data_IF_453984858169
#
_entry.id   IF_453984858169
#
_cell.length_a   1.000
_cell.length_b   1.000
_cell.length_c   1.000
_cell.angle_alpha   90.00
_cell.angle_beta   90.00
_cell.angle_gamma   90.00
#
_symmetry.space_group_name_H-M   'P 1'
#
loop_
_entity.id
_entity.type
_entity.pdbx_description
1 polymer ?
#
# COMPACT_ATOMS: atom_id res chain seq x y z
N UNK A 1 11.66 -1.96 34.04
CA UNK A 1 12.04 -1.45 32.66
C UNK A 1 12.91 -0.55 31.98
N UNK A 2 13.77 -0.73 32.10
CA UNK A 2 14.86 0.87 31.74
C UNK A 2 14.73 1.39 30.28
N UNK A 3 14.69 2.53 29.94
CA UNK A 3 14.31 3.71 29.06
C UNK A 3 15.85 3.52 28.14
N UNK A 4 16.15 3.44 27.27
CA UNK A 4 17.43 3.66 26.19
C UNK A 4 17.24 4.78 25.90
N UNK A 5 17.80 5.64 27.21
CA UNK A 5 18.14 7.16 26.54
C UNK A 5 19.55 7.29 27.31
N UNK A 6 20.08 8.18 26.90
CA UNK A 6 21.90 8.24 27.20
C UNK A 6 22.05 9.21 28.31
N UNK A 7 20.74 10.09 28.70
CA UNK A 7 21.02 10.74 30.20
C UNK A 7 20.05 10.83 30.93
N UNK A 8 19.74 10.98 31.93
CA UNK A 8 18.35 10.94 32.74
C UNK A 8 18.18 12.48 32.97
N UNK A 9 17.45 12.99 31.46
CA UNK A 9 16.56 14.28 30.81
C UNK A 9 15.41 14.02 32.28
N UNK A 10 14.81 15.48 33.01
CA UNK A 10 13.69 15.54 33.72
C UNK A 10 14.11 15.44 35.10
N UNK A 11 15.78 15.53 35.18
CA UNK A 11 16.28 15.03 36.44
C UNK A 11 17.07 16.11 37.36
N UNK A 12 17.30 16.35 38.49
CA UNK A 12 18.51 17.09 39.01
C UNK A 12 19.69 17.10 38.22
N UNK A 13 19.90 15.49 37.28
CA UNK A 13 21.50 15.67 36.79
C UNK A 13 22.08 16.26 35.88
N UNK A 14 20.79 16.96 34.96
CA UNK A 14 20.99 17.85 33.84
C UNK A 14 20.63 19.34 34.03
N UNK A 15 20.70 19.64 35.38
CA UNK A 15 20.29 20.89 36.10
C UNK A 15 21.51 22.16 35.46
N UNK A 16 22.76 21.38 35.39
CA UNK A 16 24.12 22.40 34.79
C UNK A 16 23.45 22.41 33.57
N UNK A 17 22.65 21.83 32.56
CA UNK A 17 22.22 21.62 31.14
C UNK A 17 20.96 23.29 31.00
N UNK A 18 20.63 23.33 32.07
CA UNK A 18 19.16 24.44 32.37
C UNK A 18 19.66 25.82 32.14
N UNK A 19 21.56 26.15 32.95
CA UNK A 19 21.73 27.56 32.87
C UNK A 19 22.64 27.84 31.51
N UNK A 20 23.08 26.66 30.74
CA UNK A 20 23.71 26.64 29.37
C UNK A 20 22.14 27.20 28.45
N UNK A 21 21.38 26.29 28.65
CA UNK A 21 20.12 26.82 27.73
C UNK A 21 19.74 28.13 28.09
N UNK A 22 19.76 28.75 29.84
CA UNK A 22 18.83 29.89 29.72
C UNK A 22 19.80 31.18 29.01
N UNK A 23 20.99 30.79 29.11
CA UNK A 23 22.28 32.06 28.37
C UNK A 23 21.77 32.13 26.95
N UNK A 24 21.87 30.88 26.20
CA UNK A 24 21.35 31.39 25.12
C UNK A 24 19.58 31.56 24.50
N UNK A 25 18.64 31.46 25.53
CA UNK A 25 17.52 32.18 24.99
C UNK A 25 17.51 33.34 25.21
N UNK A 26 18.51 34.26 26.38
CA UNK A 26 18.70 35.53 27.22
C UNK A 26 19.02 36.25 25.57
N UNK A 27 19.79 35.74 24.11
CA UNK A 27 19.55 36.02 22.69
C UNK A 27 18.97 36.32 21.65
N UNK A 28 17.41 35.36 22.26
CA UNK A 28 16.73 34.85 21.42
C UNK A 28 15.47 36.03 22.19
N UNK A 29 14.94 36.78 21.05
CA UNK A 29 13.85 37.60 21.30
C UNK A 29 12.12 36.57 21.33
N UNK A 30 11.82 36.81 22.46
CA UNK A 30 10.37 35.93 23.04
C UNK A 30 9.08 36.82 22.30
N UNK A 31 8.33 36.31 21.75
CA UNK A 31 6.96 37.40 21.45
C UNK A 31 5.80 36.52 22.36
N UNK A 32 5.21 37.20 23.03
CA UNK A 32 3.89 36.51 23.10
C UNK A 32 3.78 35.43 22.58
N UNK A 33 2.67 35.05 23.16
CA UNK A 33 2.35 33.56 22.73
C UNK A 33 0.90 33.75 21.65
N UNK A 34 0.98 33.30 20.29
CA UNK A 34 0.05 33.34 19.63
C UNK A 34 -0.83 32.01 19.61
N UNK A 35 -1.89 32.00 20.02
CA UNK A 35 -3.01 31.29 20.14
C UNK A 35 -2.65 30.08 21.20
N UNK A 36 -3.15 29.02 21.42
CA UNK A 36 -3.71 28.01 22.75
C UNK A 36 -2.51 27.35 22.76
N UNK A 37 -1.52 27.22 24.12
CA UNK A 37 -0.52 26.41 24.17
C UNK A 37 -0.69 25.83 26.08
N UNK A 38 -0.96 24.27 25.85
CA UNK A 38 -1.24 23.50 27.45
C UNK A 38 0.43 23.19 27.33
N UNK A 39 0.97 23.53 28.60
CA UNK A 39 2.33 23.28 28.71
C UNK A 39 2.04 21.75 29.31
N UNK A 40 3.13 20.62 29.47
CA UNK A 40 3.80 19.90 30.02
C UNK A 40 4.42 20.76 31.23
N UNK A 41 4.73 21.56 31.48
CA UNK A 41 6.30 21.91 32.80
C UNK A 41 4.86 22.01 33.61
N UNK A 42 3.33 22.84 33.37
CA UNK A 42 3.03 23.27 34.52
C UNK A 42 1.47 21.86 34.40
N UNK A 43 1.22 21.45 33.29
CA UNK A 43 -0.45 20.97 33.44
C UNK A 43 -1.26 21.58 33.02
N UNK A 44 -0.88 22.90 32.28
CA UNK A 44 -2.41 23.97 32.58
C UNK A 44 -1.85 24.99 30.67
N UNK A 45 -2.93 25.29 31.10
CA UNK A 45 -2.90 26.48 29.72
C UNK A 45 -1.73 27.50 30.15
N UNK A 46 -0.76 28.13 29.12
CA UNK A 46 -0.49 29.60 29.36
C UNK A 46 -0.53 30.59 29.21
N UNK A 47 -0.82 31.55 29.72
CA UNK A 47 -0.98 32.96 29.72
C UNK A 47 -0.20 33.50 28.37
N UNK A 48 -0.88 34.39 27.55
CA UNK A 48 -0.03 35.40 26.76
C UNK A 48 1.63 36.14 26.76
N UNK A 49 1.34 36.65 28.15
CA UNK A 49 2.63 36.95 28.75
C UNK A 49 3.19 36.10 29.91
N UNK A 50 3.00 34.72 29.23
CA UNK A 50 3.93 33.78 30.09
C UNK A 50 5.50 33.98 30.14
N UNK A 51 6.24 34.10 31.16
CA UNK A 51 8.01 34.26 30.81
C UNK A 51 8.22 32.68 30.57
N UNK A 52 8.46 32.79 29.22
CA UNK A 52 9.07 31.28 28.52
C UNK A 52 10.12 31.32 29.06
N UNK A 53 11.07 32.22 29.00
CA UNK A 53 12.46 31.83 29.40
C UNK A 53 12.48 31.12 30.38
N UNK A 54 12.07 32.05 31.63
CA UNK A 54 12.15 31.05 33.24
C UNK A 54 11.65 29.58 32.79
N UNK A 55 10.33 29.28 31.94
CA UNK A 55 9.29 28.27 31.94
C UNK A 55 10.50 27.33 31.09
N UNK A 56 10.74 27.47 30.22
CA UNK A 56 12.00 26.59 29.19
C UNK A 56 13.14 25.87 30.21
N UNK A 57 13.42 27.23 31.05
CA UNK A 57 14.87 26.47 31.43
C UNK A 57 14.50 26.02 32.93
N UNK A 58 13.50 26.37 33.71
CA UNK A 58 12.83 25.54 34.61
C UNK A 58 12.49 23.85 33.86
N UNK A 59 12.08 23.82 32.88
CA UNK A 59 11.54 22.35 32.55
C UNK A 59 12.54 21.49 31.81
N UNK A 60 13.80 21.82 31.90
CA UNK A 60 15.01 20.94 31.44
C UNK A 60 15.37 20.22 32.91
N UNK A 61 14.99 20.32 33.78
CA UNK A 61 15.06 20.19 35.05
C UNK A 61 13.83 19.45 35.82
N UNK A 62 12.65 19.78 35.57
CA UNK A 62 11.38 20.00 35.41
C UNK A 62 10.90 18.66 35.15
N UNK A 63 9.77 18.24 35.75
CA UNK A 63 9.09 17.01 35.49
C UNK A 63 7.69 17.40 34.26
N UNK A 64 7.87 16.19 32.74
CA UNK A 64 7.09 16.48 32.24
C UNK A 64 5.26 15.87 32.63
N UNK A 65 4.25 16.50 32.65
CA UNK A 65 3.25 16.55 33.25
C UNK A 65 2.64 16.37 32.31
N UNK A 66 2.31 14.80 31.44
CA UNK A 66 2.15 15.16 30.09
C UNK A 66 0.26 14.49 30.32
N UNK A 67 -0.04 13.58 31.33
CA UNK A 67 -1.53 13.54 31.74
C UNK A 67 -2.18 14.08 31.98
N UNK A 68 -1.65 15.57 32.97
CA UNK A 68 -2.44 16.69 32.96
C UNK A 68 -2.41 17.52 32.24
N UNK A 69 -1.30 17.72 31.10
CA UNK A 69 -1.84 18.33 29.99
C UNK A 69 -2.81 18.14 29.35
N UNK A 70 -3.21 16.49 29.04
CA UNK A 70 -3.85 15.82 28.35
C UNK A 70 -5.26 16.14 29.04
N UNK A 71 -5.53 16.06 30.12
CA UNK A 71 -6.43 16.35 30.68
C UNK A 71 -7.13 17.41 30.92
N UNK A 72 -6.18 18.61 30.96
CA UNK A 72 -6.61 19.70 30.40
C UNK A 72 -7.21 20.03 29.46
N UNK A 73 -6.42 19.32 28.00
CA UNK A 73 -6.80 19.49 26.85
C UNK A 73 -8.10 19.28 26.57
N UNK A 74 -8.42 18.01 27.31
CA UNK A 74 -9.41 17.13 26.69
C UNK A 74 -10.79 17.82 27.61
N UNK A 75 -10.82 19.20 28.55
CA UNK A 75 -11.65 19.39 28.81
C UNK A 75 -12.68 20.54 28.00
N UNK A 76 -12.21 20.86 26.94
CA UNK A 76 -12.37 21.27 25.30
C UNK A 76 -13.42 20.48 24.33
N UNK A 77 -13.32 18.73 24.40
CA UNK A 77 -13.74 17.48 23.86
C UNK A 77 -13.18 17.90 22.62
N UNK A 78 -12.04 17.97 22.27
CA UNK A 78 -11.64 18.16 20.79
C UNK A 78 -11.83 16.88 20.25
N UNK A 79 -12.60 16.76 18.65
CA UNK A 79 -12.93 16.06 18.02
C UNK A 79 -11.54 15.21 17.54
N UNK A 80 -10.29 15.94 17.54
CA UNK A 80 -9.43 14.95 16.61
C UNK A 80 -8.19 15.87 17.41
N UNK A 81 -6.98 14.55 17.50
CA UNK A 81 -6.09 14.78 18.45
C UNK A 81 -4.70 14.77 17.30
N UNK A 82 -4.27 15.09 16.87
CA UNK A 82 -2.96 14.99 16.07
C UNK A 82 -1.54 15.20 16.72
N UNK A 83 -0.88 13.68 16.92
CA UNK A 83 0.62 13.88 17.21
C UNK A 83 1.21 14.30 15.58
N UNK A 84 2.51 15.14 16.36
CA UNK A 84 3.20 16.26 14.70
C UNK A 84 4.52 15.37 15.52
N UNK A 85 5.23 14.53 14.51
CA UNK A 85 6.45 13.66 15.11
C UNK A 85 6.49 12.44 15.25
N UNK A 86 7.77 11.70 14.85
CA UNK A 86 7.91 10.20 14.93
C UNK A 86 7.80 9.79 16.18
N UNK A 87 7.03 8.19 15.33
CA UNK A 87 6.77 7.36 16.82
C UNK A 87 5.40 6.56 16.91
N UNK A 88 4.71 7.56 17.08
CA UNK A 88 3.38 7.80 17.25
C UNK A 88 3.16 7.47 19.11
N UNK A 89 3.76 7.81 19.75
CA UNK A 89 4.00 7.31 21.09
C UNK A 89 3.24 8.00 21.69
N UNK A 90 2.65 9.59 21.64
CA UNK A 90 2.23 10.34 22.38
C UNK A 90 0.81 10.37 21.66
N UNK A 91 0.20 9.75 20.58
CA UNK A 91 -1.01 9.17 20.35
C UNK A 91 -1.97 8.00 21.13
N UNK A 92 -0.50 6.85 20.87
CA UNK A 92 -0.78 6.16 22.24
C UNK A 92 -1.11 6.52 23.52
N UNK A 93 -0.02 7.83 24.14
CA UNK A 93 -0.27 8.08 25.60
C UNK A 93 -1.97 8.40 25.78
N UNK A 94 -2.63 9.83 24.71
CA UNK A 94 -3.61 10.12 24.81
C UNK A 94 -4.86 8.99 25.04
N UNK A 95 -4.66 7.70 24.29
CA UNK A 95 -5.49 6.83 24.19
C UNK A 95 -5.55 6.11 25.51
N UNK A 96 -4.23 6.38 26.05
CA UNK A 96 -4.37 5.59 27.69
C UNK A 96 -4.93 6.48 28.81
N UNK A 97 -4.59 7.85 28.90
CA UNK A 97 -4.98 8.60 29.35
C UNK A 97 -6.47 8.58 29.26
N UNK A 98 -7.17 8.56 27.59
CA UNK A 98 -8.43 9.24 27.45
C UNK A 98 -9.59 8.23 27.60
N UNK A 99 -9.12 6.91 27.38
CA UNK A 99 -9.13 5.66 27.00
C UNK A 99 -9.42 5.66 25.67
N UNK A 100 -9.33 4.37 24.69
CA UNK A 100 -9.46 4.41 23.48
C UNK A 100 -10.79 4.81 22.34
N UNK A 101 -12.13 4.94 23.16
CA UNK A 101 -13.14 5.67 22.71
C UNK A 101 -13.66 6.77 22.61
N UNK A 102 -12.78 7.64 23.45
CA UNK A 102 -12.90 8.69 24.00
C UNK A 102 -11.74 10.05 22.70
N UNK A 103 -10.82 9.39 21.84
CA UNK A 103 -10.00 10.11 21.43
C UNK A 103 -9.77 9.75 20.08
N UNK A 104 -9.99 10.38 18.98
CA UNK A 104 -9.67 10.17 17.65
C UNK A 104 -8.09 10.34 17.21
N UNK A 105 -7.36 9.78 17.34
CA UNK A 105 -5.98 10.15 17.60
C UNK A 105 -5.41 9.75 16.04
N UNK A 106 -4.45 10.66 15.59
CA UNK A 106 -3.60 10.60 14.22
C UNK A 106 -1.97 10.94 14.45
N UNK A 107 -1.14 9.95 13.83
CA UNK A 107 0.08 10.20 14.04
C UNK A 107 0.59 10.83 12.38
N UNK A 108 1.24 11.73 12.38
CA UNK A 108 1.90 12.24 11.40
C UNK A 108 3.24 11.46 10.60
N UNK A 109 3.99 10.72 11.53
CA UNK A 109 4.88 9.99 11.15
C UNK A 109 5.04 8.89 12.05
N UNK A 110 5.04 7.31 11.25
CA UNK A 110 4.94 6.12 11.98
C UNK A 110 6.21 5.46 11.21
N UNK A 111 6.87 4.41 12.08
CA UNK A 111 7.70 3.65 11.76
C UNK A 111 7.21 2.72 10.48
N UNK A 112 7.89 2.10 9.53
CA UNK A 112 7.51 1.69 8.60
C UNK A 112 6.36 1.73 7.58
N UNK A 113 5.96 3.18 7.50
CA UNK A 113 4.54 3.61 7.06
C UNK A 113 5.05 4.80 5.99
N UNK A 114 4.53 5.08 5.21
CA UNK A 114 4.41 6.42 4.07
C UNK A 114 4.23 7.47 4.72
N UNK A 115 5.06 8.39 4.69
CA UNK A 115 4.84 9.88 5.09
C UNK A 115 3.37 10.38 4.32
N UNK A 116 3.48 10.43 3.21
CA UNK A 116 2.30 11.18 2.46
C UNK A 116 1.28 10.24 2.98
N UNK A 117 1.12 8.81 2.77
CA UNK A 117 -0.13 8.07 3.06
C UNK A 117 -0.96 8.77 4.54
N UNK A 118 0.20 8.80 5.83
CA UNK A 118 -0.62 9.09 7.43
C UNK A 118 -0.90 10.65 6.92
N UNK A 119 -0.17 11.46 5.79
CA UNK A 119 -0.50 12.89 5.79
C UNK A 119 -1.90 12.50 5.15
N UNK A 120 -2.28 12.42 4.27
CA UNK A 120 -3.28 12.01 3.32
C UNK A 120 -4.79 11.34 4.10
N UNK A 121 -4.29 10.58 5.25
CA UNK A 121 -5.20 10.21 6.05
C UNK A 121 -5.69 10.74 6.85
N UNK A 122 -4.87 11.62 7.45
CA UNK A 122 -5.14 12.70 8.45
C UNK A 122 -6.02 13.84 7.88
N UNK A 123 -5.74 14.07 7.00
CA UNK A 123 -6.53 15.46 6.02
C UNK A 123 -8.07 14.69 5.62
N UNK A 124 -8.02 13.08 4.75
CA UNK A 124 -8.95 12.80 5.00
C UNK A 124 -10.07 12.54 6.25
N UNK A 125 -9.46 12.42 7.12
CA UNK A 125 -10.27 12.25 8.42
C UNK A 125 -10.65 13.82 9.04
N UNK A 126 -9.86 14.39 8.77
CA UNK A 126 -10.33 16.51 8.74
C UNK A 126 -11.10 16.64 7.93
N UNK A 127 -11.41 16.41 6.74
CA UNK A 127 -12.29 16.60 6.02
C UNK A 127 -13.62 15.77 6.32
N UNK A 128 -13.53 14.66 6.77
CA UNK A 128 -15.15 14.31 7.47
C UNK A 128 -15.22 14.76 8.52
N UNK A 129 -14.47 14.86 9.50
CA UNK A 129 -15.00 15.82 10.51
C UNK A 129 -15.49 17.64 10.53
N UNK A 130 -15.75 17.96 8.88
CA UNK A 130 -15.67 18.96 8.82
C UNK A 130 -14.86 19.82 8.55
N UNK A 131 -13.46 19.87 8.88
CA UNK A 131 -12.16 20.89 8.62
C UNK A 131 -12.09 21.32 7.56
N UNK A 132 -11.97 22.56 7.77
CA UNK A 132 -11.36 23.18 6.04
C UNK A 132 -10.07 22.74 5.48
N UNK A 133 -10.29 21.88 4.97
CA UNK A 133 -8.73 21.15 3.85
C UNK A 133 -8.52 22.27 3.03
N UNK A 134 -7.58 22.79 2.91
CA UNK A 134 -6.68 23.18 1.45
C UNK A 134 -5.83 22.74 0.45
N UNK A 135 -6.71 22.26 -0.11
CA UNK A 135 -5.90 21.11 -0.69
C UNK A 135 -4.97 21.51 -2.42
N UNK A 136 -5.28 23.09 -2.06
CA UNK A 136 -4.09 23.82 -3.18
C UNK A 136 -3.08 23.70 -2.52
N UNK A 137 -2.79 24.05 -1.27
CA UNK A 137 -1.47 24.02 -0.68
C UNK A 137 -1.04 22.22 -0.47
N UNK A 138 -1.89 20.64 -0.72
CA UNK A 138 -1.34 20.18 -0.93
C UNK A 138 -0.71 20.04 -2.08
N UNK A 139 -1.09 20.34 -3.50
CA UNK A 139 -0.88 20.08 -4.74
C UNK A 139 0.02 21.20 -5.45
N UNK A 140 0.65 22.67 -4.58
CA UNK A 140 1.44 23.44 -4.80
C UNK A 140 2.30 22.89 -5.40
N UNK A 141 2.63 23.42 -6.43
CA UNK A 141 3.75 23.19 -7.29
C UNK A 141 4.09 21.96 -8.05
N UNK A 142 2.36 21.38 -8.04
CA UNK A 142 2.71 20.25 -8.76
C UNK A 142 1.65 20.30 -9.85
N UNK A 143 1.34 19.78 -10.92
CA UNK A 143 0.60 19.59 -12.61
C UNK A 143 -0.34 18.82 -11.57
N UNK A 144 -1.64 19.82 -11.21
CA UNK A 144 -3.01 18.89 -11.49
C UNK A 144 -3.83 19.49 -12.47
N UNK A 145 -4.99 18.68 -13.05
CA UNK A 145 -6.00 19.10 -13.60
C UNK A 145 -7.12 19.28 -12.40
N UNK A 146 -7.82 20.51 -12.47
CA UNK A 146 -9.42 20.80 -11.57
C UNK A 146 -10.02 19.55 -12.19
N UNK A 147 -10.73 18.79 -11.38
CA UNK A 147 -11.48 17.90 -11.22
C UNK A 147 -13.19 18.87 -11.46
N UNK A 148 -13.54 18.52 -12.48
CA UNK A 148 -14.94 19.43 -12.32
C UNK A 148 -16.11 18.32 -11.72
N UNK A 149 -16.36 18.19 -10.68
CA UNK A 149 -17.02 16.83 -10.28
C UNK A 149 -18.65 17.44 -10.51
N UNK A 150 -19.29 18.43 -10.63
CA UNK A 150 -20.36 19.05 -11.16
C UNK A 150 -20.94 18.31 -12.52
N UNK A 151 -20.07 18.68 -13.76
CA UNK A 151 -20.35 18.31 -14.95
C UNK A 151 -19.53 17.42 -15.43
N UNK A 152 -19.30 16.42 -14.60
CA UNK A 152 -18.21 15.12 -14.84
C UNK A 152 -19.39 14.26 -15.33
N UNK A 153 -19.11 13.56 -16.44
CA UNK A 153 -20.03 12.36 -16.87
C UNK A 153 -19.33 11.09 -17.22
N UNK A 154 -19.58 10.26 -16.39
CA UNK A 154 -18.48 9.04 -16.61
C UNK A 154 -18.45 8.32 -18.03
N UNK A 155 -17.45 8.68 -18.90
CA UNK A 155 -17.81 7.71 -20.19
C UNK A 155 -16.87 6.46 -19.69
N UNK A 156 -17.51 5.51 -19.73
CA UNK A 156 -17.59 3.79 -19.81
C UNK A 156 -16.80 3.83 -21.51
N UNK A 157 -15.65 2.80 -21.04
CA UNK A 157 -15.16 2.31 -22.22
C UNK A 157 -15.87 1.04 -22.64
N UNK A 158 -16.90 1.26 -23.86
CA UNK A 158 -17.42 0.54 -24.39
C UNK A 158 -17.16 -0.56 -25.14
N UNK A 159 -16.90 -1.61 -25.02
CA UNK A 159 -16.22 -2.12 -26.03
C UNK A 159 -16.69 -2.14 -27.68
N UNK A 160 -15.94 -2.03 -28.58
CA UNK A 160 -16.66 -1.64 -29.91
C UNK A 160 -17.21 -2.86 -30.41
N UNK A 161 -16.75 -4.04 -30.24
CA UNK A 161 -17.54 -5.24 -30.43
C UNK A 161 -18.86 -5.81 -29.57
N UNK A 162 -19.00 -4.62 -28.46
CA UNK A 162 -20.52 -4.84 -28.24
C UNK A 162 -21.17 -3.44 -28.92
N UNK A 163 -20.93 -2.67 -29.83
CA UNK A 163 -21.31 -1.74 -30.63
C UNK A 163 -22.07 -2.84 -31.36
N UNK A 164 -23.50 -3.21 -31.82
CA UNK A 164 -24.10 -4.25 -32.62
C UNK A 164 -23.15 -3.90 -34.16
N UNK A 165 -22.78 -5.02 -34.92
CA UNK A 165 -22.27 -4.78 -36.64
C UNK A 165 -23.19 -4.04 -37.02
N UNK A 166 -22.37 -2.59 -37.35
CA UNK A 166 -23.21 -1.38 -38.30
C UNK A 166 -24.24 -2.49 -39.73
N UNK A 167 -25.42 -1.45 -39.35
CA UNK A 167 -25.85 -2.06 -40.58
C UNK A 167 -25.25 -2.06 -42.03
N UNK A 168 -25.00 -3.37 -42.28
CA UNK A 168 -24.32 -4.13 -43.29
C UNK A 168 -24.10 -2.64 -44.35
N UNK A 169 -22.87 -2.46 -44.61
CA UNK A 169 -22.25 -1.28 -45.42
C UNK A 169 -22.34 -1.82 -46.94
N UNK A 170 -23.20 -1.56 -47.51
CA UNK A 170 -23.53 -1.97 -49.20
C UNK A 170 -22.39 -2.56 -49.57
N UNK A 171 -21.65 -3.35 -49.76
CA UNK A 171 -20.91 -4.34 -50.59
C UNK A 171 -21.76 -4.41 -51.62
N UNK A 172 -21.46 -2.90 -52.72
CA UNK A 172 -21.82 -3.03 -53.84
C UNK A 172 -21.01 -4.65 -54.62
N UNK A 173 -22.13 -5.41 -54.84
CA UNK A 173 -21.94 -6.12 -55.47
C UNK A 173 -21.52 -5.98 -56.94
N UNK A 174 -20.33 -5.68 -57.52
CA UNK A 174 -20.01 -5.36 -59.20
C UNK A 174 -20.35 -7.34 -59.27
N UNK A 175 -21.35 -7.61 -60.20
CA UNK A 175 -21.64 -8.69 -60.97
C UNK A 175 -20.42 -9.39 -61.18
N UNK A 176 -19.75 -10.66 -61.12
CA UNK A 176 -18.78 -11.25 -61.22
C UNK A 176 -18.89 -11.23 -62.97
N UNK A 177 -17.42 -10.68 -63.32
CA UNK A 177 -17.08 -10.25 -64.65
C UNK A 177 -16.75 -12.14 -65.25
N UNK A 178 -17.42 -12.51 -66.16
CA UNK A 178 -17.22 -13.90 -66.23
C UNK A 178 -15.51 -14.35 -67.25
N UNK A 179 -15.00 -13.62 -67.27
CA UNK A 179 -13.97 -13.72 -68.18
C UNK A 179 -12.33 -13.70 -67.39
N UNK A 180 -12.37 -14.38 -66.28
CA UNK A 180 -10.83 -14.92 -66.02
C UNK A 180 -10.92 -16.14 -65.50
N UNK A 181 -10.94 -17.30 -66.83
CA UNK A 181 -10.76 -18.66 -66.62
C UNK A 181 -8.96 -19.30 -66.04
N UNK A 182 -8.75 -19.96 -65.26
CA UNK A 182 -7.79 -20.60 -64.61
C UNK A 182 -6.42 -19.44 -64.52
N UNK A 183 -5.91 -19.78 -63.91
CA UNK A 183 -4.33 -20.36 -63.24
C UNK A 183 -4.25 -19.65 -62.09
N UNK A 184 -4.30 -20.34 -60.51
CA UNK A 184 -3.49 -20.19 -59.64
C UNK A 184 -2.86 -21.18 -59.45
N UNK A 185 -1.58 -21.22 -59.25
CA UNK A 185 -0.20 -22.33 -59.03
C UNK A 185 -0.09 -22.49 -57.87
N UNK A 186 -0.40 -23.93 -57.64
CA UNK A 186 -0.80 -25.45 -56.71
C UNK A 186 0.47 -24.93 -56.07
N UNK A 187 0.55 -24.14 -54.90
CA UNK A 187 1.98 -24.36 -53.92
C UNK A 187 1.56 -25.31 -53.29
N UNK A 188 2.46 -26.27 -53.60
CA UNK A 188 2.75 -27.43 -52.80
C UNK A 188 2.91 -27.43 -51.42
N UNK A 189 2.71 -28.76 -50.56
CA UNK A 189 2.60 -28.45 -48.98
C UNK A 189 4.26 -28.54 -48.69
N UNK A 190 4.64 -27.39 -48.12
CA UNK A 190 6.43 -26.95 -47.51
C UNK A 190 6.89 -28.40 -46.40
N UNK A 191 7.48 -29.11 -46.45
CA UNK A 191 7.91 -30.29 -45.63
C UNK A 191 8.23 -29.79 -44.38
N UNK A 192 7.84 -30.26 -43.08
CA UNK A 192 8.66 -29.79 -41.52
C UNK A 192 10.14 -29.77 -42.08
N UNK A 193 10.69 -28.30 -41.43
CA UNK A 193 11.96 -28.57 -40.97
C UNK A 193 12.45 -29.28 -39.98
N UNK A 194 13.20 -30.44 -40.06
CA UNK A 194 14.05 -30.67 -38.62
C UNK A 194 15.02 -29.97 -38.36
N UNK A 195 15.44 -30.21 -36.74
CA UNK A 195 16.29 -30.02 -36.41
C UNK A 195 16.87 -28.85 -35.14
N UNK A 196 15.88 -28.24 -34.91
CA UNK A 196 16.29 -27.68 -33.36
C UNK A 196 16.62 -28.43 -32.55
N UNK A 197 17.51 -28.18 -31.46
CA UNK A 197 18.01 -28.84 -30.50
C UNK A 197 16.65 -29.30 -29.48
N UNK A 198 16.54 -30.90 -29.21
CA UNK A 198 15.18 -31.06 -28.44
C UNK A 198 15.43 -30.11 -26.92
N UNK A 199 14.76 -29.19 -27.05
CA UNK A 199 14.17 -28.65 -25.45
C UNK A 199 14.11 -30.02 -24.43
N UNK A 200 15.14 -30.37 -23.91
CA UNK A 200 14.65 -31.08 -22.44
C UNK A 200 13.89 -30.63 -22.08
N UNK A 201 12.66 -31.86 -22.13
CA UNK A 201 10.57 -31.48 -20.93
C UNK A 201 12.10 -30.71 -19.80
N UNK A 202 11.56 -29.52 -19.15
CA UNK A 202 12.18 -29.24 -18.19
C UNK A 202 11.68 -30.00 -16.78
N UNK A 203 12.31 -30.54 -15.93
CA UNK A 203 11.85 -31.44 -14.86
C UNK A 203 11.57 -30.62 -13.64
N UNK A 204 10.80 -30.65 -12.93
CA UNK A 204 10.46 -30.09 -11.53
C UNK A 204 12.14 -29.87 -10.58
N UNK A 205 12.96 -30.79 -10.84
CA UNK A 205 14.73 -30.63 -10.50
C UNK A 205 14.87 -29.26 -10.90
N UNK A 206 14.74 -28.91 -12.35
CA UNK A 206 15.80 -27.87 -13.17
C UNK A 206 15.07 -26.58 -12.93
N UNK A 207 13.45 -26.67 -12.65
CA UNK A 207 12.59 -25.29 -12.30
C UNK A 207 13.58 -25.16 -10.97
N UNK A 208 12.93 -26.07 -9.95
CA UNK A 208 13.63 -25.81 -8.71
C UNK A 208 15.18 -25.14 -8.44
N UNK A 209 16.07 -25.58 -9.17
CA UNK A 209 17.69 -25.08 -9.72
C UNK A 209 17.36 -23.81 -9.91
N UNK A 210 16.54 -23.52 -10.88
CA UNK A 210 16.35 -22.12 -11.20
C UNK A 210 16.09 -20.98 -10.58
N UNK A 211 14.75 -21.75 -9.56
CA UNK A 211 14.03 -20.78 -8.66
C UNK A 211 15.21 -20.61 -8.03
N UNK A 212 16.29 -21.39 -7.15
CA UNK A 212 16.63 -21.27 -6.38
C UNK A 212 17.92 -20.24 -6.33
N UNK A 213 18.73 -20.57 -7.90
CA UNK A 213 19.36 -19.58 -8.53
C UNK A 213 18.77 -18.28 -8.29
N UNK A 214 17.58 -18.03 -9.44
CA UNK A 214 16.82 -17.06 -9.31
C UNK A 214 16.77 -16.11 -8.29
N UNK A 215 16.71 -16.35 -6.62
CA UNK A 215 16.15 -16.09 -5.74
C UNK A 215 17.61 -15.38 -4.77
N UNK A 216 18.34 -16.61 -5.04
CA UNK A 216 20.00 -15.67 -4.67
C UNK A 216 20.21 -14.92 -5.39
N UNK A 217 20.33 -14.66 -6.53
CA UNK A 217 20.77 -13.56 -7.39
C UNK A 217 19.84 -11.81 -6.83
N UNK A 218 18.55 -12.20 -6.43
CA UNK A 218 18.20 -10.76 -6.03
C UNK A 218 18.00 -10.77 -5.00
N UNK A 219 17.39 -11.64 -4.19
CA UNK A 219 17.06 -11.46 -2.78
C UNK A 219 18.32 -11.62 -1.74
N UNK A 220 19.47 -11.70 -2.05
CA UNK A 220 21.03 -11.48 -1.31
C UNK A 220 20.85 -13.11 -0.67
N UNK A 221 20.35 -14.56 -0.80
CA UNK A 221 20.63 -15.36 0.02
C UNK A 221 21.52 -16.02 -0.88
N UNK A 222 22.84 -16.92 -0.48
CA UNK A 222 23.05 -17.96 -0.92
C UNK A 222 22.42 -18.84 -1.40
N UNK A 223 23.06 -19.87 -2.37
CA UNK A 223 22.05 -20.99 -3.17
C UNK A 223 21.99 -22.11 -2.29
N UNK A 224 22.94 -21.74 -0.97
CA UNK A 224 22.65 -23.59 -0.30
C UNK A 224 21.76 -22.96 0.85
N UNK A 225 21.09 -21.73 0.78
CA UNK A 225 20.36 -21.05 2.40
C UNK A 225 19.02 -21.51 1.47
N UNK A 226 18.41 -21.47 0.67
CA UNK A 226 17.19 -21.46 -0.11
C UNK A 226 16.11 -23.22 0.01
N UNK A 227 15.82 -23.43 0.25
CA UNK A 227 15.02 -24.69 0.36
C UNK A 227 14.08 -24.74 -0.05
N UNK A 228 13.01 -25.74 -0.81
CA UNK A 228 12.10 -25.50 -1.49
C UNK A 228 10.97 -25.51 -0.74
N UNK A 229 11.20 -26.08 0.75
CA UNK A 229 9.46 -26.27 1.63
C UNK A 229 9.95 -24.69 2.26
N UNK A 230 10.62 -23.74 1.92
CA UNK A 230 10.79 -22.39 2.06
C UNK A 230 8.99 -21.28 1.59
N UNK A 231 8.32 -20.66 2.25
CA UNK A 231 7.74 -19.83 2.11
C UNK A 231 8.40 -18.52 1.05
N UNK A 232 7.74 -18.15 0.06
CA UNK A 232 8.27 -16.79 -0.82
C UNK A 232 7.89 -16.16 -0.08
N UNK A 233 6.77 -15.18 0.45
CA UNK A 233 6.58 -14.02 1.05
C UNK A 233 7.32 -14.35 3.18
N UNK A 234 7.08 -15.49 3.36
CA UNK A 234 7.29 -15.40 4.54
C UNK A 234 8.89 -16.11 5.62
N UNK A 235 9.36 -16.85 4.20
CA UNK A 235 10.61 -17.35 4.81
C UNK A 235 11.72 -16.64 3.64
N UNK A 236 11.19 -16.02 2.37
CA UNK A 236 12.51 -15.79 1.40
C UNK A 236 12.44 -14.37 1.64
N UNK A 237 11.44 -13.54 2.30
CA UNK A 237 11.04 -12.11 2.02
C UNK A 237 10.79 -11.63 0.86
N UNK A 238 10.40 -12.70 -0.38
CA UNK A 238 10.03 -11.53 -1.38
C UNK A 238 8.45 -11.46 -1.25
N UNK A 239 8.53 -9.82 -1.63
CA UNK A 239 7.27 -8.94 -1.93
C UNK A 239 6.35 -9.92 -3.06
N UNK A 240 4.80 -9.22 -3.22
CA UNK A 240 4.20 -9.93 -4.26
C UNK A 240 4.53 -9.30 -5.49
N UNK A 241 4.95 -8.49 -5.64
CA UNK A 241 6.01 -8.04 -6.97
C UNK A 241 7.06 -9.72 -7.44
N UNK A 242 8.09 -9.61 -6.48
CA UNK A 242 9.19 -9.87 -6.69
C UNK A 242 8.43 -11.78 -7.31
N UNK A 243 7.76 -12.32 -6.18
CA UNK A 243 6.76 -13.31 -6.16
C UNK A 243 6.31 -13.58 -7.42
N UNK A 244 5.34 -12.61 -7.99
CA UNK A 244 5.01 -12.86 -9.58
C UNK A 244 5.57 -12.71 -10.40
N UNK A 245 6.93 -12.17 -10.39
CA UNK A 245 7.87 -12.18 -11.12
C UNK A 245 8.68 -13.54 -11.55
N UNK A 246 9.22 -14.37 -10.69
CA UNK A 246 9.46 -15.42 -10.01
C UNK A 246 8.58 -16.41 -10.65
N UNK A 247 6.91 -16.49 -10.61
CA UNK A 247 6.32 -17.36 -11.12
C UNK A 247 6.20 -17.28 -12.29
N UNK A 248 6.33 -16.05 -13.32
CA UNK A 248 6.28 -15.49 -14.72
C UNK A 248 7.41 -16.33 -15.51
N UNK A 249 8.66 -15.95 -14.81
CA UNK A 249 10.07 -16.45 -15.22
C UNK A 249 9.95 -18.36 -15.37
N UNK A 250 9.47 -18.27 -14.29
CA UNK A 250 9.49 -20.02 -14.20
C UNK A 250 8.28 -20.61 -15.23
N UNK A 251 7.81 -19.93 -15.66
CA UNK A 251 6.23 -20.37 -16.78
C UNK A 251 7.02 -20.29 -17.95
N UNK A 252 7.61 -19.09 -18.27
CA UNK A 252 8.34 -18.93 -19.19
C UNK A 252 9.57 -19.94 -19.51
N UNK A 253 9.96 -20.53 -18.41
CA UNK A 253 11.62 -21.79 -18.44
C UNK A 253 10.12 -23.10 -18.70
N UNK A 254 9.37 -23.64 -18.25
CA UNK A 254 8.55 -24.58 -17.92
C UNK A 254 8.00 -24.74 -19.82
N UNK A 255 7.99 -23.70 -20.54
CA UNK A 255 7.39 -23.02 -21.82
C UNK A 255 5.87 -23.66 -21.60
N UNK A 256 5.72 -22.99 -20.88
CA UNK A 256 3.86 -23.00 -20.28
C UNK A 256 2.64 -22.44 -19.61
N UNK A 257 2.33 -21.40 -20.00
CA UNK A 257 1.74 -20.07 -20.15
C UNK A 257 0.82 -20.07 -18.43
N UNK A 258 1.38 -19.56 -17.63
CA UNK A 258 0.96 -19.52 -16.03
C UNK A 258 -1.06 -18.62 -16.07
N UNK A 259 -1.79 -19.74 -15.79
CA UNK A 259 -3.34 -18.71 -15.55
C UNK A 259 -3.12 -18.76 -14.31
N UNK A 260 -4.10 -17.37 -14.10
CA UNK A 260 -4.20 -17.32 -12.96
C UNK A 260 -3.58 -15.37 -12.54
N UNK A 261 -3.95 -14.99 -11.32
CA UNK A 261 -3.38 -13.93 -10.74
C UNK A 261 -1.80 -14.81 -10.15
N UNK A 262 -0.45 -14.63 -10.34
CA UNK A 262 0.76 -14.70 -9.86
C UNK A 262 1.11 -14.34 -8.21
N UNK A 263 0.56 -13.21 -8.14
CA UNK A 263 0.75 -12.60 -6.89
C UNK A 263 -0.24 -13.51 -5.66
N UNK A 264 -1.47 -14.46 -6.29
CA UNK A 264 -1.87 -15.31 -4.95
C UNK A 264 -1.13 -16.51 -5.05
N UNK A 265 0.09 -16.73 -5.40
CA UNK A 265 1.47 -17.32 -5.09
C UNK A 265 2.32 -17.35 -3.88
N UNK A 266 2.43 -15.67 -3.63
CA UNK A 266 3.15 -15.19 -2.81
C UNK A 266 3.08 -15.74 -1.50
N UNK A 267 2.46 -16.61 -1.05
CA UNK A 267 2.27 -16.90 0.26
C UNK A 267 2.37 -18.52 0.28
N UNK A 268 2.85 -19.15 -0.84
CA UNK A 268 3.14 -20.35 -1.65
C UNK A 268 4.52 -20.62 -0.78
N UNK A 269 4.55 -22.13 -0.39
CA UNK A 269 6.44 -23.04 -1.05
C UNK A 269 6.70 -23.13 -2.14
N UNK A 270 7.94 -22.63 -2.03
CA UNK A 270 8.55 -22.88 -3.76
C UNK A 270 8.31 -24.26 -4.54
N UNK A 271 8.22 -25.48 -3.34
CA UNK A 271 7.64 -27.11 -4.68
C UNK A 271 6.53 -26.31 -4.96
N UNK A 272 5.32 -26.04 -4.09
CA UNK A 272 4.37 -25.31 -4.96
C UNK A 272 3.86 -25.02 -5.48
N UNK A 273 4.95 -23.92 -6.10
CA UNK A 273 5.14 -22.81 -6.96
C UNK A 273 5.29 -23.60 -8.65
N UNK A 274 6.53 -24.20 -8.15
CA UNK A 274 6.88 -25.42 -9.37
C UNK A 274 6.06 -26.22 -9.99
N UNK A 275 5.53 -27.24 -8.33
CA UNK A 275 4.47 -28.04 -8.78
C UNK A 275 3.50 -27.19 -9.52
N UNK A 276 2.86 -25.87 -9.26
CA UNK A 276 1.24 -26.02 -10.01
C UNK A 276 1.49 -25.42 -11.81
N UNK A 277 2.89 -25.09 -11.95
CA UNK A 277 3.36 -24.87 -13.14
C UNK A 277 3.54 -26.32 -14.37
N UNK A 278 4.01 -26.98 -13.23
CA UNK A 278 4.17 -28.17 -14.11
C UNK A 278 2.62 -28.82 -14.15
N UNK A 279 1.63 -28.28 -13.39
CA UNK A 279 0.56 -29.79 -13.36
C UNK A 279 -0.08 -28.88 -14.91
N UNK A 280 -1.33 -30.01 -15.96
CA UNK A 280 -1.67 -30.06 -17.09
C UNK A 280 -2.58 -29.09 -16.99
N UNK A 281 -2.86 -27.66 -17.68
CA UNK A 281 -4.24 -26.95 -17.73
C UNK A 281 -5.14 -27.71 -17.46
N UNK A 282 -6.14 -27.84 -16.26
CA UNK A 282 -7.01 -28.68 -16.13
C UNK A 282 -8.03 -29.26 -15.11
N UNK A 283 -7.17 -29.55 -13.75
CA UNK A 283 -7.08 -29.79 -12.72
C UNK A 283 -7.71 -28.59 -11.66
N UNK A 284 -8.46 -27.76 -11.83
CA UNK A 284 -9.23 -27.51 -10.80
C UNK A 284 -10.13 -28.21 -9.12
N UNK A 285 -9.48 -28.47 -8.41
CA UNK A 285 -10.22 -28.43 -7.08
C UNK A 285 -10.22 -27.63 -6.70
N UNK A 286 -11.59 -27.13 -6.30
CA UNK A 286 -12.06 -25.87 -5.37
C UNK A 286 -11.97 -26.50 -3.66
N UNK A 287 -11.51 -25.22 -3.18
CA UNK A 287 -11.21 -25.23 -1.85
C UNK A 287 -12.80 -25.29 -1.42
N UNK A 288 -12.84 -26.18 -0.09
CA UNK A 288 -14.13 -26.06 0.64
C UNK A 288 -14.82 -24.38 0.99
N UNK A 289 -16.02 -24.46 0.63
CA UNK A 289 -16.71 -23.13 1.02
C UNK A 289 -17.40 -23.29 2.14
N UNK A 290 -17.11 -22.50 3.33
CA UNK A 290 -17.48 -22.55 4.75
C UNK A 290 -18.67 -21.86 4.36
N UNK A 291 -19.96 -22.98 5.02
CA UNK A 291 -21.17 -22.78 4.95
C UNK A 291 -21.86 -21.33 5.94
N UNK A 292 -22.64 -20.26 5.36
CA UNK A 292 -23.49 -19.31 5.95
C UNK A 292 -24.86 -18.85 4.41
N UNK A 293 -25.75 -19.50 4.88
CA UNK A 293 -26.55 -18.96 3.38
C UNK A 293 -27.78 -17.68 3.81
N UNK A 294 -27.73 -17.49 2.81
CA UNK A 294 -29.24 -17.17 2.54
C UNK A 294 -29.87 -16.99 1.33
N UNK A 295 -30.27 -17.95 0.12
CA UNK A 295 -31.49 -17.80 -0.31
C UNK A 295 -32.18 -16.56 -1.21
N UNK A 296 -31.67 -16.66 -2.68
CA UNK A 296 -32.95 -16.14 -3.72
C UNK A 296 -32.89 -16.92 -4.90
N UNK A 297 -33.99 -17.37 -5.01
CA UNK A 297 -34.24 -18.85 -5.95
C UNK A 297 -34.72 -18.26 -7.64
N UNK A 298 -34.43 -19.40 -8.10
CA UNK A 298 -35.15 -19.24 -9.62
C UNK A 298 -34.47 -18.19 -10.58
N UNK A 299 -33.79 -18.39 -11.73
CA UNK A 299 -33.49 -18.25 -13.18
C UNK A 299 -32.93 -19.34 -13.72
N UNK A 300 -33.21 -19.54 -15.41
CA UNK A 300 -32.49 -20.94 -16.50
C UNK A 300 -31.09 -20.62 -16.39
N UNK A 301 -30.59 -22.32 -16.80
CA UNK A 301 -29.43 -22.36 -16.77
C UNK A 301 -28.37 -21.25 -17.60
N UNK A 302 -27.55 -20.54 -17.49
CA UNK A 302 -26.55 -20.04 -18.87
C UNK A 302 -26.52 -18.51 -18.22
N UNK A 303 -26.14 -18.20 -17.56
CA UNK A 303 -25.50 -16.72 -17.20
C UNK A 303 -24.77 -16.57 -15.70
N UNK A 304 -23.60 -16.82 -16.04
CA UNK A 304 -22.80 -16.53 -14.54
C UNK A 304 -22.64 -14.74 -14.66
N UNK A 305 -23.02 -13.79 -13.22
CA UNK A 305 -22.84 -12.54 -13.13
C UNK A 305 -21.09 -12.04 -13.20
N UNK A 306 -21.59 -10.96 -14.41
CA UNK A 306 -20.77 -9.81 -14.72
C UNK A 306 -21.13 -8.16 -13.69
N UNK A 307 -22.05 -8.58 -12.91
CA UNK A 307 -22.06 -7.56 -12.11
C UNK A 307 -21.63 -7.51 -10.83
N UNK A 308 -20.37 -7.01 -10.40
CA UNK A 308 -20.62 -6.39 -9.02
C UNK A 308 -21.40 -4.73 -8.44
N UNK A 309 -22.03 -5.04 -7.30
CA UNK A 309 -22.45 -3.61 -7.33
C UNK A 309 -21.50 -3.27 -6.47
N UNK A 310 -21.64 -1.74 -6.67
CA UNK A 310 -21.02 -0.72 -5.91
C UNK A 310 -21.16 0.14 -4.50
#
# INVERSE_FOLDING_TARGET
MRLAVSHAFHSALVAPAAEVLRRSLEQVSMNPLEGRVISTATGRELAPDTDLRTLLTAHVAGPVRFAQAVATAASERPDLWVEVGPGGVLAHLVKDILGPEAATTRATDLPGRNGYDLLNELLAQAYVLGFPVRLDALFAHRFHRPFDAEHYEPGFIVNPCERGAPERVGICATEPDAARSDQVPEKEPRAPANGGPVRETPTENSLLAFAVAWIARRAGFSTAQVRKEQRLRDDLGLDSIKAGELVLQLSQEAGRPFVGDPASLANSRLSEVVGTILKPPGAIEEPAASAFGNRIATGRPGGKGWVRTF
#
